data_IF_788033372318
#
_entry.id   IF_788033372318
#
_cell.length_a   1.000
_cell.length_b   1.000
_cell.length_c   1.000
_cell.angle_alpha   90.00
_cell.angle_beta   90.00
_cell.angle_gamma   90.00
#
_symmetry.space_group_name_H-M   'P 1'
#
loop_
_entity.id
_entity.type
_entity.pdbx_description
1 polymer ?
#
# COMPACT_ATOMS: atom_id res chain seq x y z
N UNK A 1 -1.84 -49.00 -49.53
CA UNK A 1 -1.75 -47.32 -49.36
C UNK A 1 -2.58 -47.04 -48.11
N UNK A 2 -1.94 -46.24 -47.27
CA UNK A 2 -2.70 -45.06 -46.42
C UNK A 2 -3.10 -45.68 -45.48
N UNK A 3 -3.50 -45.07 -44.02
CA UNK A 3 -2.30 -44.62 -43.31
C UNK A 3 -3.21 -44.59 -41.83
N UNK A 4 -1.92 -44.76 -41.17
CA UNK A 4 -1.87 -44.83 -39.66
C UNK A 4 -3.50 -44.45 -38.37
N UNK A 5 -3.33 -45.54 -37.94
CA UNK A 5 -4.26 -45.45 -36.69
C UNK A 5 -3.40 -44.15 -35.34
N UNK A 6 -4.20 -43.49 -34.83
CA UNK A 6 -3.68 -42.92 -33.36
C UNK A 6 -3.39 -41.40 -33.22
N UNK A 7 -4.22 -40.78 -33.00
CA UNK A 7 -3.89 -39.21 -32.64
C UNK A 7 -4.68 -39.41 -31.65
N UNK A 8 -4.24 -39.77 -30.40
CA UNK A 8 -4.22 -39.18 -29.22
C UNK A 8 -4.10 -37.91 -28.83
N UNK A 9 -4.49 -37.06 -28.81
CA UNK A 9 -4.79 -35.16 -28.38
C UNK A 9 -4.65 -35.32 -27.11
N UNK A 10 -3.40 -35.74 -26.36
CA UNK A 10 -3.17 -34.88 -24.96
C UNK A 10 -3.29 -33.38 -25.04
N UNK A 11 -4.56 -33.26 -24.51
CA UNK A 11 -4.97 -32.16 -23.90
C UNK A 11 -4.09 -32.18 -22.31
N UNK A 12 -2.95 -31.72 -22.26
CA UNK A 12 -2.55 -31.45 -20.68
C UNK A 12 -3.28 -30.36 -19.62
N UNK A 13 -4.26 -30.24 -19.91
CA UNK A 13 -4.75 -29.33 -18.85
C UNK A 13 -3.74 -29.22 -17.72
N UNK A 14 -2.81 -27.91 -18.50
CA UNK A 14 -2.32 -26.96 -17.54
C UNK A 14 -3.25 -26.01 -16.19
N UNK A 15 -3.46 -26.82 -15.34
CA UNK A 15 -4.28 -26.64 -14.30
C UNK A 15 -3.18 -25.92 -13.75
N UNK A 16 -3.19 -24.86 -13.67
CA UNK A 16 -2.68 -23.77 -12.58
C UNK A 16 -2.58 -24.00 -11.53
N UNK A 17 -2.70 -24.53 -10.97
CA UNK A 17 -2.62 -24.90 -8.85
C UNK A 17 -2.73 -23.70 -8.49
N UNK A 18 -3.15 -22.71 -8.27
CA UNK A 18 -3.02 -21.60 -7.74
C UNK A 18 -2.83 -22.51 -5.85
N UNK A 19 -1.90 -22.34 -5.86
CA UNK A 19 -1.34 -23.20 -4.14
C UNK A 19 -1.84 -21.94 -3.77
N UNK A 20 -2.76 -21.87 -2.39
CA UNK A 20 -2.53 -20.81 -1.62
C UNK A 20 -1.17 -20.30 -1.20
N UNK A 21 -1.36 -19.27 -1.11
CA UNK A 21 0.04 -18.74 -0.32
C UNK A 21 0.23 -18.54 1.08
N UNK A 22 1.26 -19.31 1.27
CA UNK A 22 1.04 -18.74 3.26
C UNK A 22 2.72 -17.43 3.23
N UNK A 23 2.00 -16.55 4.08
CA UNK A 23 2.27 -15.49 4.56
C UNK A 23 2.79 -14.88 6.01
N UNK A 24 3.56 -14.58 6.38
CA UNK A 24 3.54 -13.98 7.75
C UNK A 24 2.76 -12.58 7.90
N UNK A 25 1.97 -12.59 8.56
CA UNK A 25 0.95 -11.62 9.33
C UNK A 25 1.60 -10.74 10.70
N UNK A 26 1.95 -9.81 10.46
CA UNK A 26 2.61 -8.92 11.82
C UNK A 26 2.92 -7.19 11.23
N UNK A 27 2.68 -6.70 12.47
CA UNK A 27 3.20 -5.28 12.38
C UNK A 27 4.27 -4.83 13.48
N UNK A 28 5.09 -3.57 13.29
CA UNK A 28 5.95 -3.09 14.13
C UNK A 28 5.78 -1.62 13.69
N UNK A 29 5.68 -0.95 14.75
CA UNK A 29 6.21 0.41 15.12
C UNK A 29 7.31 0.84 15.03
N UNK A 30 7.88 2.09 14.34
CA UNK A 30 9.21 2.28 14.21
C UNK A 30 10.71 1.45 14.53
N UNK A 31 10.12 -0.11 13.28
CA UNK A 31 11.72 -1.27 13.22
C UNK A 31 10.94 -1.38 11.86
N UNK A 32 12.01 -1.80 11.29
CA UNK A 32 12.52 -2.05 9.54
C UNK A 32 11.77 -3.69 9.20
N UNK A 33 11.44 -4.34 10.85
CA UNK A 33 11.37 -5.95 10.59
C UNK A 33 10.04 -6.22 11.95
N UNK A 34 9.27 -7.05 11.24
CA UNK A 34 8.21 -7.93 12.20
C UNK A 34 8.13 -9.51 11.86
N UNK A 35 7.89 -9.51 13.52
CA UNK A 35 7.31 -11.52 13.23
C UNK A 35 6.51 -11.61 14.05
N UNK A 36 5.49 -12.77 13.16
CA UNK A 36 4.36 -12.85 13.58
C UNK A 36 3.51 -14.61 12.88
N UNK A 37 2.55 -14.63 12.87
CA UNK A 37 1.99 -15.78 12.64
C UNK A 37 1.73 -16.07 11.11
N UNK A 38 1.84 -17.41 10.52
CA UNK A 38 1.72 -16.97 9.15
C UNK A 38 0.22 -17.31 8.91
N UNK A 39 -0.29 -16.82 7.99
CA UNK A 39 -1.57 -16.98 7.00
C UNK A 39 -1.74 -17.07 5.68
N UNK A 40 -2.75 -17.89 5.01
CA UNK A 40 -2.77 -18.26 4.18
C UNK A 40 -3.92 -17.31 3.15
N UNK A 41 -3.35 -17.15 2.55
CA UNK A 41 -3.91 -15.92 1.66
C UNK A 41 -5.39 -16.26 0.49
N UNK A 42 -5.89 -15.93 0.08
CA UNK A 42 -6.71 -15.71 -0.89
C UNK A 42 -6.75 -15.73 -2.23
N UNK A 43 -7.43 -16.36 -3.23
CA UNK A 43 -7.26 -16.14 -4.82
C UNK A 43 -6.89 -14.14 -5.39
N UNK A 44 -5.76 -14.22 -5.71
CA UNK A 44 -6.18 -12.71 -5.98
C UNK A 44 -4.72 -11.80 -5.42
N UNK A 45 -4.35 -12.66 -3.88
CA UNK A 45 -3.58 -11.79 -2.97
C UNK A 45 -1.89 -12.32 -2.90
N UNK A 46 -1.11 -11.84 -2.36
CA UNK A 46 0.64 -12.35 -2.55
C UNK A 46 1.32 -11.65 -0.87
N UNK A 47 2.33 -12.10 -0.99
CA UNK A 47 2.69 -11.63 0.34
C UNK A 47 3.11 -10.25 0.24
N UNK A 48 2.35 -9.46 0.78
CA UNK A 48 3.07 -8.05 0.84
C UNK A 48 3.87 -7.71 2.10
N UNK A 49 5.30 -6.72 1.88
CA UNK A 49 5.32 -5.61 3.01
C UNK A 49 5.29 -4.00 2.53
N UNK A 50 4.25 -3.41 3.78
CA UNK A 50 3.80 -2.24 3.70
C UNK A 50 4.82 -1.42 4.19
N UNK A 51 4.74 -0.24 3.86
CA UNK A 51 6.08 0.32 4.38
C UNK A 51 5.21 1.34 4.92
N UNK A 52 5.00 2.17 5.53
CA UNK A 52 4.13 3.66 5.87
C UNK A 52 4.82 4.48 7.11
N UNK A 53 5.40 5.95 6.44
CA UNK A 53 6.12 7.03 7.23
C UNK A 53 4.77 8.18 7.30
N UNK A 54 4.74 8.56 8.69
CA UNK A 54 3.81 9.66 8.72
C UNK A 54 5.30 10.58 8.89
N UNK A 55 4.94 12.04 8.67
CA UNK A 55 5.58 13.24 9.48
C UNK A 55 4.82 14.42 9.67
N UNK A 56 4.09 14.03 10.80
CA UNK A 56 2.93 15.23 11.22
C UNK A 56 3.73 15.74 12.23
N UNK A 57 3.83 17.48 12.45
CA UNK A 57 4.36 17.88 13.35
C UNK A 57 5.47 18.17 13.92
N UNK A 58 6.34 17.47 12.85
CA UNK A 58 7.81 17.40 13.06
C UNK A 58 8.22 15.98 13.77
N UNK A 59 7.22 15.18 14.43
CA UNK A 59 7.12 13.54 14.75
C UNK A 59 6.77 12.56 13.18
N UNK A 60 7.85 12.08 13.44
CA UNK A 60 8.25 10.84 12.80
C UNK A 60 7.81 9.57 12.76
N UNK A 61 6.89 8.94 12.62
CA UNK A 61 6.15 7.50 12.71
C UNK A 61 6.60 7.13 11.48
N UNK A 62 6.89 5.24 11.76
CA UNK A 62 7.22 4.31 10.88
C UNK A 62 6.67 3.43 10.85
N UNK A 63 5.71 2.57 10.04
CA UNK A 63 5.19 1.30 10.21
C UNK A 63 5.78 0.37 9.28
N UNK A 64 5.58 -0.48 9.66
CA UNK A 64 6.22 -1.78 8.99
C UNK A 64 5.01 -3.12 9.03
N UNK A 65 4.59 -3.48 8.23
CA UNK A 65 3.64 -4.17 8.10
C UNK A 65 3.35 -5.26 7.08
N UNK A 66 3.61 -6.38 7.48
CA UNK A 66 3.64 -8.27 6.76
C UNK A 66 1.82 -8.41 6.77
N UNK A 67 1.76 -8.58 5.55
CA UNK A 67 0.10 -9.58 4.95
C UNK A 67 0.23 -9.81 4.08
N UNK A 68 -1.19 -10.74 3.47
CA UNK A 68 -1.61 -10.93 2.32
C UNK A 68 -2.52 -9.80 1.92
N UNK A 69 -1.87 -9.49 0.87
CA UNK A 69 -2.03 -7.92 -0.28
C UNK A 69 -2.78 -8.14 -1.37
N UNK A 70 -3.36 -7.78 -2.20
CA UNK A 70 -4.09 -7.56 -3.67
C UNK A 70 -2.99 -7.48 -4.10
N UNK A 71 -2.90 -7.83 -5.54
CA UNK A 71 -2.07 -8.53 -6.43
C UNK A 71 -1.61 -6.94 -7.11
N UNK A 72 -2.93 -6.02 -7.20
CA UNK A 72 -2.89 -5.29 -7.92
C UNK A 72 -2.40 -3.75 -6.96
N UNK A 73 -2.22 -3.79 -5.68
CA UNK A 73 -1.44 -3.05 -4.73
C UNK A 73 -0.08 -3.36 -4.67
N UNK A 74 0.55 -4.42 -5.64
CA UNK A 74 1.96 -4.40 -5.84
C UNK A 74 2.80 -3.46 -6.30
N UNK A 75 3.85 -3.18 -5.38
CA UNK A 75 4.68 -2.37 -5.74
C UNK A 75 4.11 -1.11 -5.66
N UNK A 76 3.30 -0.59 -5.66
CA UNK A 76 2.64 0.44 -5.72
C UNK A 76 3.64 1.48 -4.63
N UNK A 77 3.78 2.85 -4.86
CA UNK A 77 4.15 3.85 -4.23
C UNK A 77 3.27 5.06 -4.23
N UNK A 78 2.37 5.10 -2.87
CA UNK A 78 2.01 6.57 -2.45
C UNK A 78 2.48 7.69 -1.84
N UNK A 79 2.76 8.67 -2.07
CA UNK A 79 2.80 10.20 -1.34
C UNK A 79 1.53 11.07 -1.36
N UNK A 80 1.49 11.39 -0.08
CA UNK A 80 0.41 12.36 0.16
C UNK A 80 0.32 13.69 0.95
N UNK A 81 0.56 14.81 0.82
CA UNK A 81 0.84 15.68 1.69
C UNK A 81 0.09 16.52 2.38
N UNK A 82 -0.05 17.15 3.70
CA UNK A 82 -1.11 17.91 4.05
C UNK A 82 -0.60 19.34 4.85
N UNK A 83 -1.68 20.12 5.19
CA UNK A 83 -1.36 20.78 6.13
C UNK A 83 -0.96 20.60 7.43
N UNK A 84 -0.74 19.18 7.77
CA UNK A 84 -0.51 18.98 9.26
C UNK A 84 0.74 18.06 9.14
N UNK A 85 1.57 17.69 7.50
CA UNK A 85 2.16 16.69 7.77
C UNK A 85 2.18 15.82 6.33
N UNK A 86 2.97 14.72 6.00
CA UNK A 86 3.01 14.04 5.06
C UNK A 86 3.59 12.59 5.36
N UNK A 87 2.62 11.83 4.16
CA UNK A 87 2.42 10.53 4.49
C UNK A 87 2.19 9.84 3.18
N UNK A 88 4.26 8.64 3.34
CA UNK A 88 4.33 7.66 2.29
C UNK A 88 4.15 6.60 2.62
N UNK A 89 3.31 5.33 1.51
CA UNK A 89 3.16 4.23 1.56
C UNK A 89 3.59 3.60 0.54
N UNK A 90 4.42 3.01 0.83
CA UNK A 90 5.08 1.48 -0.46
C UNK A 90 4.90 0.43 0.06
N UNK A 91 5.17 -0.28 -0.81
CA UNK A 91 4.58 -1.72 -1.22
C UNK A 91 5.17 -2.69 -2.19
N UNK A 92 6.12 -3.93 -1.14
CA UNK A 92 6.95 -4.75 -1.99
C UNK A 92 5.86 -6.08 -1.87
N UNK A 93 6.51 -6.90 -3.13
CA UNK A 93 5.24 -8.44 -2.96
C UNK A 93 6.76 -9.31 -2.85
N UNK A 94 6.54 -10.45 -2.74
CA UNK A 94 7.06 -11.32 -3.13
C UNK A 94 6.12 -12.98 -3.21
N UNK A 95 6.54 -13.96 -4.13
CA UNK A 95 5.29 -14.89 -4.50
C UNK A 95 5.69 -16.01 -4.38
N UNK A 96 5.82 -16.58 -3.05
CA UNK A 96 6.68 -17.68 -2.48
C UNK A 96 6.08 -17.60 -1.21
N UNK A 97 5.74 -18.60 -0.74
CA UNK A 97 5.57 -19.09 1.20
C UNK A 97 6.72 -18.36 1.93
N UNK A 98 6.08 -17.43 2.42
CA UNK A 98 7.05 -17.41 3.78
C UNK A 98 8.37 -16.19 3.11
N UNK A 99 8.30 -15.62 2.24
CA UNK A 99 9.19 -14.63 1.22
C UNK A 99 9.73 -13.47 2.35
N UNK A 100 10.87 -12.99 2.13
CA UNK A 100 11.20 -11.35 2.63
C UNK A 100 11.45 -10.54 1.34
N UNK A 101 10.88 -9.14 2.23
CA UNK A 101 10.77 -8.41 0.83
C UNK A 101 11.82 -7.35 0.77
N UNK A 102 12.04 -7.05 -0.37
CA UNK A 102 13.79 -6.37 -0.65
C UNK A 102 13.29 -5.15 0.81
N UNK A 103 14.68 -4.18 0.74
CA UNK A 103 14.64 -3.35 1.56
C UNK A 103 13.99 -2.05 0.60
N UNK A 104 13.04 -0.60 1.66
CA UNK A 104 12.98 -0.17 0.73
C UNK A 104 13.31 1.34 1.33
N UNK A 105 13.70 2.70 0.33
CA UNK A 105 13.83 4.12 0.42
C UNK A 105 12.64 4.66 0.14
N UNK A 106 12.12 5.51 1.38
CA UNK A 106 11.13 6.59 1.13
C UNK A 106 11.77 7.58 0.15
N UNK A 107 11.05 8.25 -0.86
CA UNK A 107 11.19 8.77 -1.65
C UNK A 107 11.61 10.64 -1.15
N UNK A 108 12.67 11.52 -1.22
CA UNK A 108 12.73 12.51 -0.99
C UNK A 108 11.66 13.51 -1.32
N UNK A 109 11.98 14.37 -0.60
CA UNK A 109 10.61 15.89 -1.09
C UNK A 109 11.25 16.25 -1.87
N UNK A 110 10.20 16.61 -3.05
CA UNK A 110 10.28 17.38 -4.46
C UNK A 110 10.27 18.95 -4.14
N UNK A 111 11.10 19.62 -5.19
CA UNK A 111 10.82 20.86 -5.11
C UNK A 111 9.27 21.66 -5.14
N UNK A 112 8.77 22.55 -5.21
CA UNK A 112 8.14 22.88 -5.64
C UNK A 112 7.40 22.93 -6.91
N UNK A 113 6.45 22.69 -7.35
CA UNK A 113 5.86 22.24 -8.86
C UNK A 113 4.88 23.29 -9.00
N UNK A 114 4.39 24.48 -8.05
CA UNK A 114 3.22 25.19 -8.34
C UNK A 114 2.15 25.06 -8.42
N UNK A 115 1.41 23.79 -8.26
CA UNK A 115 -0.03 23.52 -8.02
C UNK A 115 -0.38 23.89 -6.13
N UNK A 116 -1.74 24.16 -5.92
CA UNK A 116 -2.36 24.69 -4.39
C UNK A 116 -3.53 23.81 -4.96
N UNK A 117 -3.41 22.85 -3.48
CA UNK A 117 -4.11 21.99 -2.87
C UNK A 117 -5.05 22.76 -1.64
N UNK A 118 -6.17 23.01 -1.58
CA UNK A 118 -6.97 23.18 -0.14
C UNK A 118 -6.39 21.92 0.82
N UNK A 119 -5.66 22.34 2.12
CA UNK A 119 -6.00 21.40 2.29
C UNK A 119 -6.66 21.41 4.54
N UNK A 120 -6.61 20.21 4.82
CA UNK A 120 -6.87 19.79 6.28
C UNK A 120 -7.18 18.14 6.42
N UNK A 121 -6.78 18.07 7.86
CA UNK A 121 -6.96 16.61 8.39
C UNK A 121 -8.07 17.15 9.81
N UNK A 122 -9.03 16.06 9.47
CA UNK A 122 -9.74 15.77 11.23
C UNK A 122 -10.01 14.72 11.46
N UNK A 123 -9.86 14.21 12.61
CA UNK A 123 -9.92 12.99 13.11
C UNK A 123 -11.52 12.71 14.10
N UNK A 124 -11.83 11.06 13.83
CA UNK A 124 -13.56 11.30 14.08
C UNK A 124 -14.76 12.36 13.36
N UNK A 125 -13.81 12.71 12.08
CA UNK A 125 -14.79 13.38 11.22
C UNK A 125 -14.71 12.68 9.81
N UNK A 126 -16.12 12.80 8.93
CA UNK A 126 -16.30 12.68 7.58
C UNK A 126 -15.64 13.40 6.36
N UNK A 127 -15.69 14.89 6.84
CA UNK A 127 -15.12 15.64 6.31
C UNK A 127 -14.58 16.93 7.29
N UNK A 128 -13.73 17.46 6.35
CA UNK A 128 -12.69 18.64 6.18
C UNK A 128 -12.76 20.06 5.94
N UNK A 129 -13.19 20.81 6.44
CA UNK A 129 -12.63 22.16 6.16
C UNK A 129 -11.58 22.70 5.23
N UNK A 130 -10.94 22.61 4.16
CA UNK A 130 -9.59 23.18 3.70
C UNK A 130 -9.65 24.78 3.32
N UNK A 131 -9.78 25.63 4.67
CA UNK A 131 -9.55 26.89 3.87
C UNK A 131 -8.23 27.37 4.03
N UNK A 132 -6.88 26.68 4.65
CA UNK A 132 -5.55 26.23 4.05
C UNK A 132 -5.18 26.00 2.98
N UNK A 133 -4.02 26.42 1.98
CA UNK A 133 -3.47 26.08 0.53
C UNK A 133 -2.31 25.79 1.03
N UNK A 134 -1.52 24.58 0.50
CA UNK A 134 -0.42 23.82 0.59
C UNK A 134 -0.45 24.30 -0.74
N UNK A 135 1.26 24.04 -1.04
CA UNK A 135 2.08 24.00 -2.43
C UNK A 135 2.79 22.73 -2.55
N UNK A 136 2.32 22.31 -3.76
CA UNK A 136 2.07 21.06 -3.88
C UNK A 136 3.63 21.20 -4.56
N UNK A 137 4.47 19.77 -4.34
CA UNK A 137 6.00 19.37 -4.52
C UNK A 137 6.14 18.23 -5.49
N UNK A 138 7.09 18.11 -6.01
CA UNK A 138 7.14 16.98 -6.86
C UNK A 138 6.55 16.57 -7.72
N UNK A 139 6.01 15.16 -7.71
CA UNK A 139 5.05 14.80 -8.50
C UNK A 139 3.95 14.59 -8.25
N UNK A 140 3.20 15.12 -7.06
CA UNK A 140 1.65 15.78 -6.56
C UNK A 140 1.37 16.51 -7.72
N UNK A 141 0.60 16.02 -8.28
CA UNK A 141 0.26 16.99 -9.87
C UNK A 141 -1.68 16.52 -9.34
N UNK A 142 -2.22 16.11 -8.43
CA UNK A 142 -3.61 16.47 -7.91
C UNK A 142 -3.73 16.58 -6.45
N UNK A 143 -5.20 17.59 -6.53
CA UNK A 143 -5.79 17.64 -5.08
C UNK A 143 -6.59 16.34 -4.52
N UNK A 144 -6.79 16.14 -3.78
CA UNK A 144 -7.20 14.93 -3.56
C UNK A 144 -8.28 15.37 -1.85
N UNK A 145 -9.17 14.92 -1.44
CA UNK A 145 -9.68 14.50 -0.87
C UNK A 145 -10.41 13.21 -0.36
N UNK A 146 -9.92 12.84 0.73
CA UNK A 146 -10.29 11.20 1.32
C UNK A 146 -10.65 11.39 2.74
N UNK A 147 -11.31 10.22 2.94
CA UNK A 147 -11.85 9.59 4.49
C UNK A 147 -11.70 8.05 4.34
N UNK A 148 -11.11 7.84 5.47
CA UNK A 148 -10.50 6.43 5.86
C UNK A 148 -11.13 5.91 7.09
N UNK A 149 -11.62 4.81 7.50
CA UNK A 149 -12.42 4.08 8.61
C UNK A 149 -10.68 3.61 8.92
N UNK A 150 -9.86 3.93 10.10
CA UNK A 150 -9.11 2.65 10.40
C UNK A 150 -9.81 1.75 11.70
N UNK A 151 -9.95 0.61 11.30
CA UNK A 151 -9.80 -0.43 11.79
C UNK A 151 -8.85 -1.53 12.06
N UNK A 152 -8.44 -1.45 13.92
CA UNK A 152 -7.54 -2.34 14.19
C UNK A 152 -7.66 -2.31 15.73
N UNK A 153 -6.28 -2.76 16.13
CA UNK A 153 -6.63 -3.14 17.92
C UNK A 153 -6.25 -1.70 18.17
N UNK A 154 -6.36 -0.48 17.61
CA UNK A 154 -6.39 0.25 18.63
C UNK A 154 -8.51 0.94 17.93
N UNK A 155 -8.57 1.78 18.60
CA UNK A 155 -9.82 2.59 18.83
C UNK A 155 -10.30 2.90 17.06
N UNK A 156 -11.29 2.48 16.66
CA UNK A 156 -11.81 2.72 15.05
C UNK A 156 -12.00 4.62 15.09
N UNK A 157 -10.92 4.94 14.21
CA UNK A 157 -11.18 6.30 13.80
C UNK A 157 -11.30 6.84 12.40
N UNK A 158 -11.92 7.73 12.49
CA UNK A 158 -12.67 8.09 10.98
C UNK A 158 -11.41 9.25 10.90
N UNK A 159 -10.67 9.13 9.63
CA UNK A 159 -9.68 10.07 9.26
C UNK A 159 -10.12 10.78 8.25
N UNK A 160 -10.08 11.87 8.15
CA UNK A 160 -10.36 12.58 6.72
C UNK A 160 -9.47 13.85 6.40
N UNK A 161 -8.87 13.76 5.31
CA UNK A 161 -8.23 14.75 5.10
C UNK A 161 -8.64 15.52 3.65
N UNK A 162 -7.52 16.24 3.28
CA UNK A 162 -7.51 17.25 1.82
C UNK A 162 -6.36 17.57 1.89
N UNK A 163 -5.87 17.23 0.80
CA UNK A 163 -4.61 16.55 0.20
C UNK A 163 -3.60 16.87 -1.61
N UNK A 164 -2.75 17.37 -1.10
CA UNK A 164 -2.01 16.84 -2.61
C UNK A 164 -1.41 14.88 -2.78
N UNK A 165 -1.52 14.43 -3.92
CA UNK A 165 -1.07 13.53 -4.17
C UNK A 165 -0.70 12.66 -5.80
N UNK A 166 -0.22 12.06 -5.94
CA UNK A 166 0.14 11.19 -7.30
C UNK A 166 -0.69 10.03 -7.42
N UNK A 167 -0.56 9.34 -8.89
CA UNK A 167 -1.45 8.20 -9.08
C UNK A 167 -0.30 7.66 -9.77
#
# INVERSE_FOLDING_TARGET
>A
MKSLLGFVTLFSALTATSHALTCTQCMAINSASCTGNNVTCTSGNTCGAIYAKTVIDNVVTQVFLRACISNVSCEATGTMTTSQGQLWVLTKCCNTDNCTTADVSFPANGEANGLLCPSCVATDYSWCYGSRYIQCTGNETKCLLASMNLQGPAPQQVLSFRGESYS
#
